data_IF_800658713853
#
_entry.id   IF_800658713853
#
_cell.length_a   1.000
_cell.length_b   1.000
_cell.length_c   1.000
_cell.angle_alpha   90.00
_cell.angle_beta   90.00
_cell.angle_gamma   90.00
#
_symmetry.space_group_name_H-M   'P 1'
#
loop_
_entity.id
_entity.type
_entity.pdbx_description
1 polymer ?
#
# COMPACT_ATOMS: atom_id res chain seq x y z
N UNK A 1 -2.88 -24.84 32.18
CA UNK A 1 -3.76 -24.40 31.56
C UNK A 1 -2.85 -24.12 30.04
N UNK A 2 -2.58 -25.37 29.35
CA UNK A 2 -2.34 -25.34 28.02
C UNK A 2 -3.34 -24.38 27.09
N UNK A 3 -3.02 -23.27 26.63
CA UNK A 3 -3.60 -22.63 25.29
C UNK A 3 -3.37 -23.69 23.80
N UNK A 4 -4.09 -23.98 23.59
CA UNK A 4 -4.43 -24.73 21.81
C UNK A 4 -4.78 -23.63 21.69
N UNK A 5 -3.82 -23.22 20.57
CA UNK A 5 -3.47 -22.14 19.41
C UNK A 5 -4.35 -22.85 18.18
N UNK A 6 -6.11 -22.97 18.91
CA UNK A 6 -7.10 -23.39 17.49
C UNK A 6 -7.22 -22.51 16.61
N UNK A 7 -6.10 -21.94 15.46
CA UNK A 7 -5.96 -20.76 14.68
C UNK A 7 -7.24 -21.74 13.67
N UNK A 8 -8.18 -21.22 13.30
CA UNK A 8 -9.58 -21.76 12.56
C UNK A 8 -9.15 -21.13 11.34
N UNK A 9 -8.34 -21.48 9.99
CA UNK A 9 -8.27 -21.05 8.95
C UNK A 9 -6.98 -19.64 8.95
N UNK A 10 -6.28 -20.17 9.60
CA UNK A 10 -4.40 -19.63 9.64
C UNK A 10 -4.32 -19.50 8.07
N UNK A 11 -4.00 -18.23 7.19
CA UNK A 11 -3.57 -18.15 6.19
C UNK A 11 -1.83 -18.99 6.65
N UNK A 12 -1.91 -19.96 5.29
CA UNK A 12 -0.34 -20.59 5.88
C UNK A 12 0.34 -20.26 5.03
N UNK A 13 1.20 -18.84 5.27
CA UNK A 13 2.12 -18.66 4.65
C UNK A 13 3.39 -19.01 4.47
N UNK A 14 3.51 -19.43 3.19
CA UNK A 14 4.68 -20.51 3.10
C UNK A 14 6.17 -19.79 3.11
N UNK A 15 6.83 -20.42 3.75
CA UNK A 15 8.74 -19.81 4.31
C UNK A 15 8.28 -18.62 5.05
N UNK A 16 7.36 -18.39 5.60
CA UNK A 16 7.60 -16.91 6.05
C UNK A 16 8.42 -15.53 6.05
N UNK A 17 8.70 -15.78 4.29
CA UNK A 17 9.35 -14.71 3.87
C UNK A 17 8.20 -14.25 2.64
N UNK A 18 8.59 -13.06 2.58
CA UNK A 18 7.51 -12.69 1.63
C UNK A 18 8.50 -12.24 0.09
N UNK A 19 7.04 -12.96 -1.30
CA UNK A 19 8.04 -12.90 -2.76
C UNK A 19 8.18 -11.61 -2.86
N UNK A 20 7.65 -10.30 -2.80
CA UNK A 20 8.32 -9.36 -2.83
C UNK A 20 8.18 -8.25 -1.81
N UNK A 21 8.59 -7.29 -1.85
CA UNK A 21 9.02 -6.04 -0.95
C UNK A 21 9.03 -4.64 -1.66
N UNK A 22 8.02 -3.82 -1.24
CA UNK A 22 8.61 -2.06 -1.10
C UNK A 22 8.74 -1.42 -0.24
N UNK A 23 9.97 -0.73 -0.20
CA UNK A 23 10.76 -0.24 0.88
C UNK A 23 9.92 1.29 0.55
N UNK A 24 9.10 1.53 1.49
CA UNK A 24 8.38 3.17 1.18
C UNK A 24 9.49 4.15 1.99
N UNK A 25 9.33 5.69 0.91
CA UNK A 25 9.79 6.43 1.48
C UNK A 25 8.98 7.63 1.00
N UNK A 26 8.76 8.57 2.00
CA UNK A 26 8.57 9.89 1.73
C UNK A 26 8.68 10.61 1.09
N UNK A 27 8.51 11.69 0.26
CA UNK A 27 8.53 12.66 -0.45
C UNK A 27 9.33 13.88 0.33
N UNK A 28 10.29 14.78 -0.02
CA UNK A 28 10.92 15.91 0.61
C UNK A 28 9.88 16.48 1.83
N UNK A 29 8.42 16.61 1.36
CA UNK A 29 7.86 17.45 2.25
C UNK A 29 7.70 16.36 4.00
N UNK A 30 8.09 14.77 3.51
CA UNK A 30 7.35 14.26 4.45
C UNK A 30 8.83 13.10 4.99
N UNK A 31 9.74 13.91 5.24
CA UNK A 31 11.23 13.42 5.22
C UNK A 31 11.27 11.91 6.34
N UNK A 32 10.23 11.99 7.18
CA UNK A 32 9.96 11.00 8.24
C UNK A 32 9.28 9.79 7.92
N UNK A 33 8.37 10.00 6.64
CA UNK A 33 7.92 9.03 6.72
C UNK A 33 7.90 8.26 5.47
N UNK A 34 8.27 6.72 6.34
CA UNK A 34 9.00 5.40 5.69
C UNK A 34 8.59 4.17 6.26
N UNK A 35 8.71 3.37 5.23
CA UNK A 35 8.37 1.69 6.02
C UNK A 35 8.64 0.16 4.62
N UNK A 36 7.76 -0.31 5.07
CA UNK A 36 7.50 -1.45 4.27
C UNK A 36 6.51 -2.17 4.17
N UNK A 37 6.18 -2.53 2.28
CA UNK A 37 5.03 -3.42 2.24
C UNK A 37 5.85 -4.71 1.69
N UNK A 38 5.12 -5.58 2.25
CA UNK A 38 5.01 -7.17 1.76
C UNK A 38 4.54 -7.64 1.57
N UNK A 39 4.76 -8.65 0.49
CA UNK A 39 3.94 -9.11 -0.48
C UNK A 39 3.99 -10.85 -0.02
N UNK A 40 3.23 -11.44 0.21
CA UNK A 40 3.20 -13.01 0.19
C UNK A 40 2.38 -14.45 -0.77
N UNK A 41 2.90 -14.71 -1.02
CA UNK A 41 2.11 -15.82 -1.72
C UNK A 41 1.41 -16.79 -1.13
N UNK A 42 0.14 -16.61 -1.52
CA UNK A 42 -0.96 -17.77 -0.54
C UNK A 42 -1.74 -18.31 -2.14
N UNK A 43 -2.26 -19.38 -1.37
CA UNK A 43 -3.20 -20.35 -2.02
C UNK A 43 -4.34 -19.90 -2.63
N UNK A 44 -5.11 -18.74 -1.81
CA UNK A 44 -6.16 -17.77 -1.89
C UNK A 44 -5.83 -16.48 -2.49
N UNK A 45 -4.50 -15.62 -2.74
CA UNK A 45 -4.06 -14.88 -3.59
C UNK A 45 -2.83 -14.46 -2.92
N UNK A 46 -2.81 -13.14 -2.65
CA UNK A 46 -1.86 -12.28 -2.19
C UNK A 46 -2.31 -11.24 -1.15
N UNK A 47 -1.02 -12.21 0.21
CA UNK A 47 -1.51 -11.60 1.73
C UNK A 47 -0.87 -10.40 1.41
N UNK A 48 -1.03 -9.50 1.72
CA UNK A 48 -0.20 -8.09 1.92
C UNK A 48 -0.07 -7.42 3.41
N UNK A 49 0.97 -7.07 4.08
CA UNK A 49 1.40 -6.42 4.77
C UNK A 49 2.00 -5.36 4.56
N UNK A 50 1.53 -4.37 5.41
CA UNK A 50 1.85 -2.95 5.30
C UNK A 50 2.69 -2.32 6.42
N UNK A 51 3.33 -1.83 6.78
CA UNK A 51 4.18 -1.18 8.31
C UNK A 51 4.50 0.10 8.04
N UNK A 52 3.93 1.07 8.34
CA UNK A 52 4.04 2.76 7.70
C UNK A 52 4.75 3.31 9.01
N UNK A 53 5.70 4.40 9.10
CA UNK A 53 6.52 5.08 9.58
C UNK A 53 6.08 6.67 9.25
N UNK A 54 5.97 7.81 10.72
CA UNK A 54 5.97 8.69 9.96
C UNK A 54 4.67 9.73 9.28
N UNK A 55 3.76 8.81 9.27
CA UNK A 55 2.41 9.48 8.96
C UNK A 55 2.23 11.19 9.69
N UNK A 56 1.84 11.54 8.63
CA UNK A 56 1.34 13.02 9.39
C UNK A 56 0.23 12.71 10.17
N UNK A 57 0.30 13.01 11.59
CA UNK A 57 -0.58 13.09 12.95
C UNK A 57 -1.24 14.11 13.49
N UNK A 58 -2.42 14.14 13.36
CA UNK A 58 -3.16 15.21 14.45
C UNK A 58 -3.22 14.77 16.04
N UNK A 59 -3.12 16.48 16.82
CA UNK A 59 -2.96 16.18 17.99
C UNK A 59 -5.02 16.53 18.12
N UNK A 60 -5.79 16.52 17.80
CA UNK A 60 -7.10 17.07 18.35
C UNK A 60 -8.03 15.48 18.03
N UNK A 61 -8.69 15.34 18.90
CA UNK A 61 -9.51 14.13 19.04
C UNK A 61 -10.36 14.36 17.97
N UNK A 62 -10.88 13.00 17.34
CA UNK A 62 -11.82 12.59 16.06
C UNK A 62 -11.19 13.49 14.76
N UNK A 63 -9.53 13.09 14.44
CA UNK A 63 -8.86 13.70 13.45
C UNK A 63 -8.03 12.84 13.13
N UNK A 64 -7.85 11.60 13.58
CA UNK A 64 -7.55 10.44 13.05
C UNK A 64 -6.95 10.34 11.01
N UNK A 65 -5.70 10.71 10.85
CA UNK A 65 -5.68 10.39 9.43
C UNK A 65 -6.01 9.61 8.89
N UNK A 66 -6.66 9.34 7.51
CA UNK A 66 -6.82 8.33 6.83
C UNK A 66 -6.19 8.33 5.31
N UNK A 67 -5.39 7.48 4.99
CA UNK A 67 -4.40 7.90 3.89
C UNK A 67 -4.96 6.80 2.74
N UNK A 68 -5.00 6.98 1.55
CA UNK A 68 -5.64 6.45 0.46
C UNK A 68 -3.81 5.45 0.11
N UNK A 69 -4.24 4.54 -0.38
CA UNK A 69 -3.09 3.63 -0.58
C UNK A 69 -3.07 2.72 -1.87
N UNK A 70 -2.35 2.58 -3.07
CA UNK A 70 -2.94 2.08 -4.22
C UNK A 70 -1.29 1.53 -4.47
N UNK A 71 -1.43 0.36 -5.91
CA UNK A 71 -0.21 0.59 -6.53
C UNK A 71 -0.66 1.22 -7.83
N UNK A 72 0.37 1.75 -8.09
CA UNK A 72 0.38 2.78 -9.13
C UNK A 72 1.21 1.88 -10.70
N UNK A 73 0.68 2.32 -11.82
CA UNK A 73 1.19 1.35 -12.92
C UNK A 73 2.86 1.97 -13.49
N UNK A 74 3.21 3.19 -12.72
CA UNK A 74 5.01 3.14 -12.91
C UNK A 74 5.67 2.92 -12.07
N UNK A 75 7.08 2.71 -12.79
CA UNK A 75 7.84 1.82 -11.93
C UNK A 75 8.99 2.78 -11.65
N UNK A 76 9.11 4.28 -10.86
CA UNK A 76 10.26 4.97 -10.24
C UNK A 76 9.56 5.54 -9.66
N UNK A 77 10.05 6.46 -8.64
CA UNK A 77 9.24 7.07 -7.38
C UNK A 77 10.41 8.43 -7.83
N UNK A 78 10.24 8.74 -8.31
CA UNK A 78 10.27 10.55 -9.08
C UNK A 78 9.22 11.02 -9.38
N UNK A 79 9.55 12.28 -10.33
CA UNK A 79 8.61 12.94 -10.56
C UNK A 79 9.22 14.80 -10.74
N UNK A 80 8.74 15.61 -10.03
CA UNK A 80 8.56 17.14 -10.54
C UNK A 80 8.48 17.87 -9.55
N UNK A 81 8.91 19.02 -9.66
CA UNK A 81 8.64 19.58 -7.97
C UNK A 81 7.32 20.03 -7.78
N UNK A 82 6.20 19.77 -8.84
CA UNK A 82 4.85 19.79 -8.35
C UNK A 82 4.25 18.38 -7.55
N UNK A 83 4.64 17.41 -8.56
CA UNK A 83 4.26 16.00 -8.30
C UNK A 83 5.89 15.37 -8.06
N UNK A 84 6.07 15.14 -6.55
CA UNK A 84 7.46 14.59 -6.35
C UNK A 84 7.38 12.98 -7.00
N UNK A 85 6.48 12.21 -7.35
CA UNK A 85 6.01 11.12 -7.95
C UNK A 85 5.23 11.41 -8.91
N UNK A 86 5.30 11.56 -9.96
CA UNK A 86 4.64 12.35 -11.18
C UNK A 86 4.99 10.43 -11.65
N UNK A 87 6.06 9.74 -11.92
CA UNK A 87 7.01 9.01 -12.72
C UNK A 87 5.95 7.47 -12.05
N UNK A 88 4.86 7.64 -11.05
CA UNK A 88 4.34 6.84 -10.58
C UNK A 88 2.76 6.28 -11.59
N UNK A 89 2.88 7.12 -12.25
CA UNK A 89 1.62 7.33 -13.36
C UNK A 89 0.45 7.25 -12.46
N UNK A 90 -0.61 6.64 -12.63
CA UNK A 90 -2.07 6.36 -11.93
C UNK A 90 -2.05 4.65 -11.38
N UNK A 91 -2.91 4.41 -11.03
CA UNK A 91 -3.47 3.19 -10.35
C UNK A 91 -3.21 2.03 -11.03
N UNK A 92 -3.06 1.00 -10.39
CA UNK A 92 -2.63 -0.32 -11.90
C UNK A 92 -4.38 -0.83 -12.17
N UNK A 93 -4.41 -0.70 -12.97
CA UNK A 93 -5.60 -0.92 -13.95
C UNK A 93 -5.89 -1.85 -15.11
N UNK A 94 -5.02 -3.22 -15.73
CA UNK A 94 -4.75 -3.82 -16.27
C UNK A 94 -6.33 -4.05 -17.17
N UNK A 95 -7.78 -3.87 -16.70
CA UNK A 95 -8.39 -4.46 -16.87
C UNK A 95 -9.64 -3.50 -17.20
N UNK A 96 -8.67 -2.13 -17.33
CA UNK A 96 -10.10 -0.69 -17.21
C UNK A 96 -11.13 -0.81 -16.70
N UNK A 97 -10.78 -0.79 -15.38
CA UNK A 97 -12.06 -0.54 -14.69
C UNK A 97 -12.66 0.78 -14.26
N UNK A 98 -13.67 1.05 -14.01
CA UNK A 98 -14.03 2.03 -12.86
C UNK A 98 -13.21 2.02 -11.80
N UNK A 99 -12.71 2.77 -10.99
CA UNK A 99 -12.56 2.80 -9.66
C UNK A 99 -13.89 3.07 -8.30
N UNK A 100 -13.86 1.96 -7.66
CA UNK A 100 -12.24 1.31 -6.96
C UNK A 100 -12.21 0.33 -7.35
N UNK A 101 -12.84 -0.43 -8.61
CA UNK A 101 -12.46 -1.55 -8.75
C UNK A 101 -10.70 -1.87 -9.81
N UNK A 102 -10.00 -0.90 -9.78
CA UNK A 102 -8.68 -1.63 -10.22
C UNK A 102 -8.35 -2.64 -9.48
N UNK A 103 -6.97 -2.58 -10.40
CA UNK A 103 -6.14 -4.37 -9.41
C UNK A 103 -5.23 -3.95 -7.97
N UNK A 104 -4.98 -2.19 -8.90
CA UNK A 104 -3.99 -1.39 -7.46
C UNK A 104 -4.78 -0.91 -6.58
N UNK A 105 -5.97 -0.55 -6.50
CA UNK A 105 -7.09 -0.35 -5.49
C UNK A 105 -7.15 -1.41 -4.03
N UNK A 106 -6.42 -0.69 -3.09
CA UNK A 106 -6.31 -1.25 -1.65
C UNK A 106 -6.97 -0.38 -0.56
N UNK A 107 -7.39 -1.45 0.93
CA UNK A 107 -7.88 -0.75 1.71
C UNK A 107 -6.78 0.46 1.86
N UNK A 108 -7.23 1.36 2.50
CA UNK A 108 -6.82 2.30 3.07
C UNK A 108 -5.87 2.18 4.25
N UNK A 109 -4.45 3.12 4.98
CA UNK A 109 -3.89 2.90 5.97
C UNK A 109 -4.27 3.82 7.27
N UNK A 110 -5.01 3.26 7.72
CA UNK A 110 -5.42 4.14 9.49
C UNK A 110 -4.39 4.77 10.46
N UNK A 111 -3.91 6.02 10.71
CA UNK A 111 -3.35 6.19 11.13
C UNK A 111 -3.42 6.36 12.71
N UNK A 112 -2.34 5.94 13.29
CA UNK A 112 -2.19 6.07 14.95
C UNK A 112 -0.90 7.11 15.40
N UNK A 113 -1.17 7.95 15.69
CA UNK A 113 0.08 8.91 16.07
C UNK A 113 1.38 8.50 15.48
N UNK A 114 1.43 9.02 13.95
CA UNK A 114 2.03 8.19 12.66
C UNK A 114 2.36 6.83 12.98
N UNK A 115 1.88 5.74 13.32
CA UNK A 115 1.74 4.84 12.89
C UNK A 115 1.38 4.28 12.08
N UNK A 116 1.50 2.96 10.97
CA UNK A 116 -0.03 2.28 10.38
C UNK A 116 0.23 1.37 10.07
N UNK A 117 -0.79 0.02 10.50
CA UNK A 117 -0.07 -1.36 9.93
C UNK A 117 -1.82 -2.08 9.82
N UNK A 118 -1.84 -2.58 8.21
CA UNK A 118 -2.69 -2.94 7.69
C UNK A 118 -2.35 -4.64 7.17
N UNK A 119 -3.23 -5.51 7.37
CA UNK A 119 -2.61 -6.87 6.77
C UNK A 119 -4.15 -7.28 6.22
N UNK A 120 -3.87 -7.46 4.93
CA UNK A 120 -5.58 -7.82 4.03
C UNK A 120 -4.89 -9.47 3.17
N UNK A 121 -5.71 -9.94 2.61
CA UNK A 121 -5.54 -10.35 1.52
C UNK A 121 -6.34 -10.26 0.38
N UNK A 122 -5.41 -10.40 -0.87
CA UNK A 122 -6.55 -10.04 -2.18
C UNK A 122 -5.96 -11.14 -3.18
N UNK A 123 -7.17 -11.27 -3.99
CA UNK A 123 -6.52 -11.96 -5.54
C UNK A 123 -7.17 -10.81 -6.73
N UNK A 124 -6.77 -9.60 -6.35
CA UNK A 124 -7.08 -8.85 -7.56
C UNK A 124 -5.96 -8.45 -8.70
N UNK A 125 -4.57 -9.14 -8.17
CA UNK A 125 -3.46 -8.97 -8.95
C UNK A 125 -2.83 -10.25 -8.41
N UNK A 126 -1.56 -10.86 -9.32
CA UNK A 126 -0.50 -11.84 -8.68
C UNK A 126 0.64 -11.02 -8.60
N UNK A 127 1.47 -11.84 -7.71
CA UNK A 127 3.30 -11.31 -7.50
C UNK A 127 3.54 -10.57 -8.77
N UNK A 128 3.91 -11.67 -9.66
CA UNK A 128 4.21 -11.51 -11.05
C UNK A 128 3.76 -9.85 -11.77
N UNK A 129 3.01 -9.76 -11.64
CA UNK A 129 1.98 -8.89 -12.10
C UNK A 129 2.47 -7.08 -11.77
N UNK A 130 2.68 -7.33 -10.29
CA UNK A 130 3.01 -6.43 -9.92
C UNK A 130 4.37 -5.86 -9.17
N UNK A 131 5.67 -6.37 -9.89
CA UNK A 131 6.90 -5.90 -9.82
C UNK A 131 7.42 -5.66 -10.80
N UNK A 132 8.08 -4.85 -10.15
CA UNK A 132 8.67 -3.28 -10.82
C UNK A 132 7.65 -2.29 -10.94
N UNK A 133 6.47 -2.21 -10.30
CA UNK A 133 5.37 -1.13 -10.36
C UNK A 133 5.83 -0.60 -9.08
N UNK A 134 4.63 0.30 -8.86
CA UNK A 134 5.33 1.09 -7.21
C UNK A 134 3.53 1.07 -6.36
N UNK A 135 4.07 1.24 -5.10
CA UNK A 135 3.38 1.51 -4.02
C UNK A 135 3.29 2.88 -3.58
N UNK A 136 2.04 3.74 -3.65
CA UNK A 136 1.96 5.20 -3.23
C UNK A 136 1.16 5.14 -1.85
N UNK A 137 1.43 5.93 -1.06
CA UNK A 137 0.22 6.19 -0.08
C UNK A 137 0.19 7.92 -0.68
N UNK A 138 -1.15 7.97 -0.34
CA UNK A 138 -2.01 9.71 -0.31
C UNK A 138 -1.77 10.46 0.55
N UNK A 139 -2.51 11.50 0.41
CA UNK A 139 -2.67 12.47 2.04
C UNK A 139 -3.68 12.39 2.52
N UNK A 140 -4.98 11.59 1.95
CA UNK A 140 -6.16 11.98 1.47
C UNK A 140 -6.76 10.21 2.08
N UNK A 141 -8.09 10.69 2.53
CA UNK A 141 -8.69 8.61 2.35
C UNK A 141 -9.24 9.09 1.02
N UNK A 142 -9.19 7.48 0.59
CA UNK A 142 -10.07 7.30 -0.54
C UNK A 142 -11.41 7.14 -0.12
N UNK A 143 -12.18 7.57 -1.19
CA UNK A 143 -13.34 7.90 -0.89
C UNK A 143 -14.21 6.99 -1.78
N UNK A 144 -13.37 6.24 -2.71
CA UNK A 144 -14.18 4.89 -3.34
C UNK A 144 -15.27 4.93 -4.38
N UNK A 145 -15.59 6.65 -4.22
CA UNK A 145 -16.19 6.61 -6.03
C UNK A 145 -15.98 7.37 -6.73
N UNK A 146 -15.38 8.85 -6.51
CA UNK A 146 -14.54 9.76 -7.44
C UNK A 146 -13.57 9.20 -8.34
N UNK A 147 -13.86 9.43 -9.54
CA UNK A 147 -13.29 9.13 -10.52
C UNK A 147 -12.26 10.22 -11.24
N UNK A 148 -10.76 9.35 -11.48
CA UNK A 148 -10.44 8.36 -11.44
C UNK A 148 -9.83 7.48 -10.64
N UNK A 149 -9.66 8.40 -8.92
CA UNK A 149 -8.69 7.42 -8.30
C UNK A 149 -9.41 8.12 -6.74
N UNK A 150 -10.45 8.03 -6.33
CA UNK A 150 -10.77 8.36 -5.01
C UNK A 150 -10.96 9.70 -4.46
N UNK A 151 -10.23 10.53 -5.31
CA UNK A 151 -9.70 11.84 -4.71
C UNK A 151 -8.95 11.90 -3.29
N UNK A 152 -8.11 10.82 -3.49
CA UNK A 152 -6.92 10.36 -2.23
C UNK A 152 -6.30 11.90 -2.13
N UNK A 153 -5.48 12.75 -3.35
CA UNK A 153 -5.30 13.93 -2.40
C UNK A 153 -3.66 14.10 -3.14
N UNK A 154 -2.65 14.57 -2.66
CA UNK A 154 -1.17 14.04 -2.95
C UNK A 154 -1.07 13.00 -2.76
N UNK A 155 0.19 12.61 -3.72
CA UNK A 155 1.00 11.14 -2.90
C UNK A 155 2.33 11.75 -2.14
N UNK A 156 2.26 10.97 -0.73
CA UNK A 156 3.19 11.51 0.16
C UNK A 156 4.40 10.53 0.34
N UNK A 157 4.42 9.32 0.04
CA UNK A 157 5.33 8.27 -0.27
C UNK A 157 5.16 7.56 -1.30
N UNK A 158 6.46 6.68 -1.69
CA UNK A 158 6.17 5.69 -2.76
C UNK A 158 7.15 4.95 -2.34
N UNK A 159 7.01 4.00 -2.63
CA UNK A 159 8.35 2.81 -2.87
C UNK A 159 8.00 1.92 -3.97
N UNK A 160 8.92 1.08 -4.69
CA UNK A 160 9.47 0.42 -5.94
C UNK A 160 8.74 -1.01 -5.17
N UNK A 161 8.28 -2.00 -5.94
CA UNK A 161 7.66 -3.58 -5.81
C UNK A 161 9.23 -4.11 -6.24
N UNK A 162 9.92 -4.67 -5.42
CA UNK A 162 11.34 -5.25 -6.27
C UNK A 162 10.95 -7.09 -5.85
N UNK A 163 11.45 -7.57 -6.47
CA UNK A 163 11.62 -9.46 -5.92
C UNK A 163 12.09 -9.52 -4.55
N UNK A 164 11.65 -10.45 -3.51
CA UNK A 164 12.48 -10.40 -2.51
C UNK A 164 13.56 -11.68 -2.69
N UNK A 165 13.47 -12.45 -3.96
CA UNK A 165 14.15 -13.75 -4.00
C UNK A 165 15.90 -13.24 -4.49
N UNK A 166 16.75 -13.24 -3.91
CA UNK A 166 18.05 -13.21 -4.02
C UNK A 166 18.59 -13.87 -3.07
#
# INVERSE_FOLDING_TARGET
>A
MMYTNNCVNCVNIPGNRPAARALVQGSPDYPLLHGTVSFYQTEQGVLVSAEIFGLPSHTQPCQNPVFGFHIHSGTSCTGNASDPFADTLTHYNPSDCLHPNHAGDMPPLFGNDGYAFLLFLTNRFTISEIIGKTVVIHDMPDDFTTQPAGNSGKKIACGVIMNSRR
#
